data_IF_489174122277
#
_entry.id   IF_489174122277
#
_cell.length_a   1.000
_cell.length_b   1.000
_cell.length_c   1.000
_cell.angle_alpha   90.00
_cell.angle_beta   90.00
_cell.angle_gamma   90.00
#
_symmetry.space_group_name_H-M   'P 1'
#
loop_
_entity.id
_entity.type
_entity.pdbx_description
1 polymer ?
#
# COMPACT_ATOMS: atom_id res chain seq x y z
N UNK A 1 37.34 29.53 3.44
CA UNK A 1 37.10 29.22 1.98
C UNK A 1 36.72 30.09 0.96
N UNK A 2 37.11 30.93 -0.13
CA UNK A 2 36.48 31.97 -1.04
C UNK A 2 35.88 30.66 -1.84
N UNK A 3 34.25 30.61 -2.37
CA UNK A 3 33.39 30.56 -2.83
C UNK A 3 34.19 31.39 -4.24
N UNK A 4 34.63 30.66 -5.60
CA UNK A 4 34.43 31.56 -7.06
C UNK A 4 32.94 31.84 -7.85
N UNK A 5 32.87 32.72 -8.34
CA UNK A 5 31.65 32.51 -9.44
C UNK A 5 31.25 31.11 -10.38
N UNK A 6 32.87 30.18 -10.09
CA UNK A 6 32.60 29.09 -10.69
C UNK A 6 32.55 27.90 -9.91
N UNK A 7 32.66 27.97 -8.65
CA UNK A 7 32.31 26.97 -7.62
C UNK A 7 31.06 26.95 -7.16
N UNK A 8 30.00 28.41 -7.39
CA UNK A 8 28.93 28.30 -7.37
C UNK A 8 27.89 27.92 -7.92
N UNK A 9 28.21 28.13 -9.61
CA UNK A 9 27.68 27.26 -10.53
C UNK A 9 27.43 26.31 -10.62
N UNK A 10 29.07 25.24 -10.16
CA UNK A 10 29.07 24.29 -9.95
C UNK A 10 27.96 23.42 -8.69
N UNK A 11 27.98 23.85 -7.67
CA UNK A 11 27.35 23.42 -6.68
C UNK A 11 25.65 24.10 -7.42
N UNK A 12 25.31 25.04 -7.71
CA UNK A 12 24.11 25.25 -8.34
C UNK A 12 23.51 24.04 -9.56
N UNK A 13 24.53 23.74 -10.24
CA UNK A 13 23.71 22.49 -11.28
C UNK A 13 24.23 21.17 -10.22
N UNK A 14 24.76 20.83 -9.40
CA UNK A 14 24.31 19.73 -8.81
C UNK A 14 22.94 20.00 -7.76
N UNK A 15 22.91 20.95 -7.35
CA UNK A 15 21.48 21.21 -6.41
C UNK A 15 20.12 21.38 -7.80
N UNK A 16 20.19 21.24 -8.34
CA UNK A 16 19.46 21.42 -9.77
C UNK A 16 19.17 19.76 -10.07
N UNK A 17 20.31 19.32 -10.17
CA UNK A 17 20.03 17.21 -10.66
C UNK A 17 19.09 17.20 -8.98
N UNK A 18 19.65 17.41 -7.97
CA UNK A 18 18.95 16.78 -6.89
C UNK A 18 17.55 17.67 -7.20
N UNK A 19 17.34 18.69 -7.29
CA UNK A 19 15.80 18.94 -7.26
C UNK A 19 14.85 18.13 -8.40
N UNK A 20 15.24 17.50 -9.06
CA UNK A 20 14.91 16.74 -10.46
C UNK A 20 14.39 14.99 -9.64
N UNK A 21 15.26 14.34 -8.76
CA UNK A 21 15.19 13.32 -8.08
C UNK A 21 13.88 13.15 -6.96
N UNK A 22 13.06 14.55 -5.80
CA UNK A 22 11.83 14.26 -5.62
C UNK A 22 10.80 13.91 -6.62
N UNK A 23 10.91 14.18 -7.87
CA UNK A 23 9.83 13.46 -9.05
C UNK A 23 9.65 12.15 -8.96
N UNK A 24 10.62 11.68 -8.70
CA UNK A 24 10.85 10.00 -8.39
C UNK A 24 10.27 9.45 -7.49
N UNK A 25 10.03 10.64 -6.01
CA UNK A 25 9.75 10.26 -5.13
C UNK A 25 8.17 9.68 -5.06
N UNK A 26 7.57 10.55 -5.75
CA UNK A 26 5.87 10.23 -6.10
C UNK A 26 5.48 8.33 -6.79
N UNK A 27 6.59 7.71 -6.64
CA UNK A 27 6.25 6.27 -6.95
C UNK A 27 5.89 5.72 -6.01
N UNK A 28 4.82 4.65 -6.31
CA UNK A 28 4.00 3.80 -5.29
C UNK A 28 5.20 2.94 -4.19
N UNK A 29 4.63 3.14 -3.01
CA UNK A 29 5.42 2.36 -2.24
C UNK A 29 5.88 0.41 -2.35
N UNK A 30 7.17 0.20 -2.46
CA UNK A 30 6.72 -1.36 -2.38
C UNK A 30 6.02 -2.05 -1.22
N UNK A 31 5.15 -2.86 -1.95
CA UNK A 31 4.18 -3.61 -1.33
C UNK A 31 4.91 -4.38 0.15
N UNK A 32 6.26 -4.77 0.26
CA UNK A 32 7.11 -5.30 1.24
C UNK A 32 7.05 -4.16 2.67
N UNK A 33 7.04 -3.01 2.07
CA UNK A 33 7.59 -1.90 2.67
C UNK A 33 6.01 -1.69 3.69
N UNK A 34 4.67 -1.58 2.82
CA UNK A 34 3.65 -1.71 3.32
C UNK A 34 2.96 -2.54 5.15
N UNK A 35 4.03 -3.68 3.78
CA UNK A 35 3.70 -4.97 5.22
C UNK A 35 3.95 -4.50 6.18
N UNK A 36 5.81 -4.55 6.24
CA UNK A 36 6.49 -4.05 7.22
C UNK A 36 5.99 -3.15 8.29
N UNK A 37 5.43 -2.43 7.81
CA UNK A 37 4.47 -0.69 8.32
C UNK A 37 3.65 -1.36 9.24
N UNK A 38 3.06 -2.71 8.84
CA UNK A 38 1.74 -2.68 9.79
C UNK A 38 2.10 -3.85 10.18
N UNK A 39 3.33 -4.76 9.92
CA UNK A 39 3.74 -5.65 10.94
C UNK A 39 4.84 -5.54 11.70
N UNK A 40 5.28 -4.08 11.95
CA UNK A 40 6.18 -3.61 12.44
C UNK A 40 7.68 -4.57 12.56
N UNK A 41 7.70 -4.89 11.17
CA UNK A 41 8.71 -5.49 10.64
C UNK A 41 8.84 -7.35 10.74
N UNK A 42 7.87 -7.65 11.19
CA UNK A 42 7.78 -9.24 11.18
C UNK A 42 7.46 -9.81 10.11
N UNK A 43 7.76 -10.71 10.15
CA UNK A 43 6.94 -11.25 8.93
C UNK A 43 5.70 -11.86 8.88
N UNK A 44 5.17 -12.00 7.51
CA UNK A 44 3.67 -12.53 7.00
C UNK A 44 4.17 -13.03 6.43
N UNK A 45 2.81 -14.27 6.12
CA UNK A 45 2.91 -15.15 5.56
C UNK A 45 1.96 -14.98 4.22
N UNK A 46 2.14 -15.81 3.34
CA UNK A 46 1.14 -15.54 1.55
C UNK A 46 0.17 -16.31 1.87
N UNK A 47 -0.23 -17.07 2.71
CA UNK A 47 -1.17 -18.03 2.90
C UNK A 47 -2.12 -17.66 4.38
N UNK A 48 -2.98 -18.25 4.46
CA UNK A 48 -4.26 -17.87 5.39
C UNK A 48 -5.06 -16.27 4.88
N UNK A 49 -5.29 -15.96 4.09
CA UNK A 49 -5.30 -14.91 3.42
C UNK A 49 -5.76 -14.56 2.42
N UNK A 50 -7.08 -14.45 1.77
CA UNK A 50 -7.19 -14.19 0.42
C UNK A 50 -7.72 -12.49 -0.07
N UNK A 51 -7.31 -12.11 -1.13
CA UNK A 51 -7.70 -10.99 -0.99
C UNK A 51 -8.33 -11.25 -2.89
N UNK A 52 -9.30 -10.79 -3.00
CA UNK A 52 -10.15 -10.43 -4.34
C UNK A 52 -10.19 -9.06 -4.82
N UNK A 53 -9.81 -8.86 -5.68
CA UNK A 53 -9.67 -7.64 -6.63
C UNK A 53 -9.66 -7.86 -7.97
N UNK A 54 -10.31 -6.79 -8.68
CA UNK A 54 -10.65 -6.64 -10.43
C UNK A 54 -9.28 -6.77 -11.08
N UNK A 55 -8.57 -7.53 -11.83
CA UNK A 55 -7.36 -7.11 -12.29
C UNK A 55 -7.81 -5.78 -13.31
N UNK A 56 -9.22 -5.29 -13.76
CA UNK A 56 -8.68 -4.56 -14.32
C UNK A 56 -9.98 -3.52 -13.73
N UNK A 57 -9.61 -1.96 -13.31
CA UNK A 57 -11.26 -1.48 -12.83
C UNK A 57 -11.39 -0.61 -13.87
N UNK A 58 -12.31 -0.30 -14.57
CA UNK A 58 -12.91 0.54 -15.17
C UNK A 58 -13.16 2.31 -14.53
N UNK A 59 -13.55 2.10 -13.39
CA UNK A 59 -13.87 2.77 -12.52
C UNK A 59 -12.79 3.25 -11.02
N UNK A 60 -11.91 4.14 -11.07
CA UNK A 60 -10.84 3.65 -9.76
C UNK A 60 -11.30 4.62 -8.69
N UNK A 61 -12.91 5.11 -9.32
CA UNK A 61 -13.36 5.94 -7.68
C UNK A 61 -14.00 4.93 -7.12
N UNK A 62 -14.26 3.92 -7.75
CA UNK A 62 -15.48 2.61 -6.61
C UNK A 62 -15.00 1.09 -7.02
N UNK A 63 -13.73 0.95 -6.69
CA UNK A 63 -12.84 -0.68 -6.72
C UNK A 63 -13.55 -1.26 -5.66
N UNK A 64 -14.58 -2.85 -5.99
CA UNK A 64 -14.79 -3.54 -4.78
C UNK A 64 -13.93 -4.65 -5.00
N UNK A 65 -13.29 -4.80 -3.85
CA UNK A 65 -12.61 -5.68 -3.08
C UNK A 65 -13.24 -6.41 -1.66
N UNK A 66 -12.90 -7.73 -1.89
CA UNK A 66 -13.22 -8.62 -0.95
C UNK A 66 -11.68 -9.17 -0.03
N UNK A 67 -12.15 -9.55 0.98
CA UNK A 67 -10.85 -9.70 1.64
C UNK A 67 -11.62 -10.82 2.93
N UNK A 68 -10.89 -12.35 2.67
CA UNK A 68 -11.28 -12.99 3.85
C UNK A 68 -9.96 -13.42 4.30
N UNK A 69 -9.80 -14.09 5.86
CA UNK A 69 -8.80 -14.16 6.80
C UNK A 69 -9.09 -15.05 8.35
N UNK A 70 -9.76 -16.60 7.84
CA UNK A 70 -10.12 -16.97 9.23
C UNK A 70 -9.10 -16.49 9.75
N UNK A 71 -9.52 -16.56 11.49
CA UNK A 71 -8.95 -16.10 12.15
C UNK A 71 -8.32 -15.01 13.00
N UNK A 72 -8.60 -14.46 11.87
CA UNK A 72 -7.96 -12.73 11.97
C UNK A 72 -8.43 -11.68 12.80
N UNK A 73 -7.95 -11.15 13.91
CA UNK A 73 -8.60 -9.93 14.31
C UNK A 73 -8.77 -8.81 13.74
N UNK A 74 -7.86 -8.53 13.03
CA UNK A 74 -7.87 -7.14 12.10
C UNK A 74 -7.60 -8.09 10.82
N UNK A 75 -8.15 -6.78 9.81
CA UNK A 75 -7.37 -7.23 8.26
C UNK A 75 -6.96 -5.58 8.20
N UNK A 76 -6.18 -5.03 7.40
CA UNK A 76 -5.88 -4.05 7.31
C UNK A 76 -5.71 -3.56 5.84
N UNK A 77 -6.31 -2.93 4.68
CA UNK A 77 -6.25 -2.53 3.36
C UNK A 77 -5.32 -1.23 3.21
N UNK A 78 -4.04 -1.60 2.21
CA UNK A 78 -3.70 -0.13 1.64
C UNK A 78 -4.11 -0.20 0.23
N UNK A 79 -3.34 0.69 -0.25
CA UNK A 79 -3.18 0.56 -1.86
C UNK A 79 -2.06 1.94 -1.89
N UNK A 80 -1.43 0.87 -2.84
CA UNK A 80 0.65 1.87 -2.38
C UNK A 80 0.78 2.58 -3.49
N UNK A 81 -0.29 3.39 -4.55
CA UNK A 81 0.15 4.13 -5.09
C UNK A 81 -1.30 5.37 -4.97
N UNK A 82 -2.02 5.26 -3.93
CA UNK A 82 -2.71 6.52 -3.62
C UNK A 82 -1.58 7.35 -2.89
N UNK A 83 -2.24 8.54 -2.45
CA UNK A 83 -1.65 9.67 -1.96
C UNK A 83 -1.20 9.43 -0.31
N UNK A 84 -2.00 8.61 0.15
CA UNK A 84 -2.69 8.40 1.36
C UNK A 84 -2.98 6.72 1.51
N UNK A 85 -1.42 5.83 1.53
CA UNK A 85 -1.71 4.10 1.02
C UNK A 85 -2.33 3.28 2.34
N UNK A 86 -2.73 3.72 3.18
CA UNK A 86 -4.26 3.38 4.53
C UNK A 86 -5.48 3.31 3.99
N UNK A 87 -5.88 2.27 3.49
CA UNK A 87 -7.19 2.77 3.12
C UNK A 87 -8.03 2.51 4.32
N UNK A 88 -8.30 1.28 4.89
CA UNK A 88 -9.32 1.03 6.09
C UNK A 88 -8.48 -0.14 6.55
N UNK A 89 -9.22 -0.65 8.15
CA UNK A 89 -8.86 -1.54 8.52
C UNK A 89 -10.12 -2.08 9.22
N UNK A 90 -10.38 -3.65 9.02
CA UNK A 90 -11.32 -4.31 9.81
C UNK A 90 -11.17 -4.77 10.92
N UNK A 91 -12.01 -4.57 11.87
CA UNK A 91 -11.42 -5.38 13.45
C UNK A 91 -12.58 -6.11 13.56
N UNK A 92 -12.42 -7.28 13.68
CA UNK A 92 -13.04 -8.52 14.43
C UNK A 92 -13.23 -8.62 15.75
N UNK A 93 -14.54 -8.77 15.78
CA UNK A 93 -15.17 -8.78 17.54
C UNK A 93 -14.95 -10.54 18.22
N UNK A 94 -14.43 -11.26 19.12
CA UNK A 94 -14.62 -12.09 19.18
C UNK A 94 -15.90 -13.18 19.14
N UNK A 95 -17.33 -12.30 19.08
CA UNK A 95 -18.26 -13.16 18.21
C UNK A 95 -18.49 -12.90 16.77
N UNK A 96 -17.67 -12.56 15.90
CA UNK A 96 -17.60 -12.84 14.60
C UNK A 96 -17.95 -13.83 14.38
N UNK A 97 -18.76 -14.48 13.02
CA UNK A 97 -18.87 -15.93 12.85
C UNK A 97 -18.13 -15.93 12.04
N UNK A 98 -17.06 -14.67 10.95
CA UNK A 98 -16.53 -14.48 9.95
C UNK A 98 -15.79 -13.94 9.65
N UNK A 99 -13.97 -14.07 9.47
CA UNK A 99 -13.10 -12.81 9.75
C UNK A 99 -13.10 -12.71 7.78
N UNK A 100 -13.89 -11.84 7.09
CA UNK A 100 -14.00 -11.75 6.19
C UNK A 100 -15.14 -9.84 6.05
N UNK A 101 -14.11 -9.22 4.68
CA UNK A 101 -14.71 -7.85 4.51
C UNK A 101 -14.68 -7.98 3.22
N UNK A 102 -15.94 -6.90 2.67
CA UNK A 102 -16.53 -6.58 1.36
C UNK A 102 -16.88 -5.17 1.15
N UNK A 103 -15.51 -4.30 0.31
CA UNK A 103 -15.95 -2.88 0.70
C UNK A 103 -15.50 -2.41 -0.76
N UNK A 104 -15.64 -1.20 -1.19
CA UNK A 104 -15.24 -0.45 -2.49
C UNK A 104 -14.33 0.74 -2.10
N UNK A 105 -13.02 0.47 -2.63
CA UNK A 105 -12.09 1.76 -2.07
C UNK A 105 -12.31 2.54 -3.16
N UNK A 106 -11.69 3.34 -2.86
CA UNK A 106 -10.39 4.46 -4.20
C UNK A 106 -9.48 4.28 -4.71
N UNK A 107 -8.93 3.95 -6.24
CA UNK A 107 -7.78 4.00 -6.40
C UNK A 107 -7.50 5.17 -7.35
N UNK A 108 -6.26 5.97 -7.23
CA UNK A 108 -5.96 6.79 -8.03
C UNK A 108 -5.22 6.89 -9.38
N UNK A 109 -4.87 5.12 -9.35
CA UNK A 109 -4.39 5.21 -10.57
C UNK A 109 -4.21 3.33 -10.59
N UNK A 110 -3.60 3.05 -11.41
CA UNK A 110 -2.86 1.43 -11.51
C UNK A 110 -1.41 1.50 -10.61
N UNK A 111 -2.35 0.09 -9.64
CA UNK A 111 -1.63 0.08 -8.31
C UNK A 111 -1.37 -1.09 -7.70
N UNK A 112 -1.11 -1.64 -6.70
CA UNK A 112 -1.14 -2.78 -6.26
C UNK A 112 -2.21 -2.75 -4.87
N UNK A 113 -3.13 -3.01 -4.72
CA UNK A 113 -3.62 -3.15 -3.07
C UNK A 113 -3.30 -4.31 -2.14
N UNK A 114 -3.35 -4.19 -1.55
CA UNK A 114 -2.61 -5.11 -0.08
C UNK A 114 -3.25 -5.22 0.63
N UNK A 115 -3.70 -6.44 1.39
CA UNK A 115 -3.98 -6.61 2.65
C UNK A 115 -3.63 -7.48 3.65
N UNK A 116 -3.11 -7.09 5.15
CA UNK A 116 -2.39 -7.47 5.78
C UNK A 116 -3.36 -7.80 7.39
N UNK A 117 -3.28 -9.17 7.26
CA UNK A 117 -4.55 -10.04 8.63
C UNK A 117 -3.29 -9.63 9.71
N UNK A 118 -4.04 -9.45 10.98
CA UNK A 118 -3.40 -10.04 12.01
C UNK A 118 -4.04 -11.21 12.81
N UNK A 119 -3.48 -12.24 13.16
CA UNK A 119 -3.70 -13.12 13.58
C UNK A 119 -3.76 -13.13 14.91
N UNK A 120 -5.14 -13.97 15.78
CA UNK A 120 -5.33 -14.23 16.79
C UNK A 120 -4.09 -14.67 17.99
N UNK A 121 -3.03 -15.71 17.22
CA UNK A 121 -1.95 -16.10 18.03
C UNK A 121 -0.61 -14.98 17.38
N UNK A 122 -0.66 -13.68 17.37
CA UNK A 122 -0.23 -12.76 16.91
C UNK A 122 0.77 -12.72 15.97
N UNK A 123 0.23 -13.66 14.83
CA UNK A 123 0.87 -13.87 14.06
C UNK A 123 0.39 -12.71 12.29
N UNK A 124 0.75 -12.63 10.89
CA UNK A 124 0.60 -11.89 9.91
C UNK A 124 0.16 -12.83 8.95
N UNK A 125 -0.48 -12.18 8.15
CA UNK A 125 -0.48 -12.92 6.69
C UNK A 125 -0.84 -12.00 5.73
N UNK A 126 -0.03 -11.75 4.73
CA UNK A 126 -0.66 -10.87 3.72
C UNK A 126 -0.33 -11.45 2.33
N UNK A 127 -1.67 -10.79 1.55
CA UNK A 127 -1.62 -10.80 0.22
C UNK A 127 -1.98 -9.55 -1.01
N UNK A 128 -1.62 -9.70 -1.77
CA UNK A 128 -1.96 -8.42 -2.63
C UNK A 128 -1.92 -8.44 -4.28
N UNK A 129 -2.40 -7.41 -5.02
CA UNK A 129 -2.97 -7.60 -6.53
C UNK A 129 -2.92 -6.49 -7.07
N UNK A 130 -2.10 -6.58 -7.97
CA UNK A 130 -2.15 -5.34 -8.71
C UNK A 130 -3.71 -5.33 -9.69
N UNK A 131 -4.04 -4.08 -10.09
CA UNK A 131 -5.58 -3.70 -10.22
C UNK A 131 -4.87 -2.21 -11.22
N UNK A 132 -5.50 -2.74 -12.61
CA UNK A 132 -5.23 -1.92 -13.49
C UNK A 132 -6.34 -0.83 -13.26
N UNK A 133 -5.93 0.77 -13.56
CA UNK A 133 -7.07 1.35 -13.54
C UNK A 133 -7.59 2.17 -14.91
N UNK A 134 -8.48 1.96 -15.60
CA UNK A 134 -8.38 2.77 -17.09
C UNK A 134 -8.81 3.58 -17.08
N UNK A 135 -9.92 4.49 -15.86
CA UNK A 135 -10.62 5.90 -15.75
C UNK A 135 -10.21 6.19 -14.33
N UNK A 136 -9.93 7.33 -13.86
CA UNK A 136 -9.46 7.29 -12.60
C UNK A 136 -9.34 8.93 -11.98
#
# INVERSE_FOLDING_TARGET
MKLTRRDTMAIGGAAALMTILPSLSSAAIPVNELVMGVTGGADAASTGISLTAPEIAENGNTVPISIDAPGAVAITVMAAGNPRPGVATFNFGAGSASQSATTRIRLAGTQDVVAVAEMADGSFASAHQTVKVTIG
#
